data_IF_579361916440
#
_entry.id   IF_579361916440
#
_cell.length_a   1.000
_cell.length_b   1.000
_cell.length_c   1.000
_cell.angle_alpha   90.00
_cell.angle_beta   90.00
_cell.angle_gamma   90.00
#
_symmetry.space_group_name_H-M   'P 1'
#
loop_
_entity.id
_entity.type
_entity.pdbx_description
1 polymer ?
#
# COMPACT_ATOMS: atom_id res chain seq x y z
N UNK A 1 87.94 -17.38 -0.31
CA UNK A 1 86.72 -16.81 -0.71
C UNK A 1 85.58 -17.31 0.23
N UNK A 2 84.49 -16.92 0.18
CA UNK A 2 83.75 -16.70 1.34
C UNK A 2 83.10 -15.47 1.93
N UNK A 3 83.80 -14.35 1.87
CA UNK A 3 82.64 -12.86 2.22
C UNK A 3 81.58 -12.50 1.66
N UNK A 4 80.99 -13.06 0.56
CA UNK A 4 80.51 -12.55 -0.45
C UNK A 4 78.42 -12.78 0.25
N UNK A 5 78.23 -13.54 0.99
CA UNK A 5 76.73 -14.37 1.40
C UNK A 5 75.95 -13.99 1.99
N UNK A 6 77.03 -12.81 3.04
CA UNK A 6 76.06 -12.51 4.69
C UNK A 6 75.52 -10.90 3.90
N UNK A 7 75.89 -10.30 2.68
CA UNK A 7 75.05 -9.04 2.45
C UNK A 7 73.64 -9.67 2.18
N UNK A 8 73.22 -10.51 1.25
CA UNK A 8 72.43 -10.96 0.11
C UNK A 8 71.84 -11.64 1.29
N UNK A 9 71.20 -12.11 2.87
CA UNK A 9 70.16 -12.64 3.62
C UNK A 9 70.28 -11.36 4.45
N UNK A 10 70.86 -10.26 4.64
CA UNK A 10 70.47 -9.10 5.59
C UNK A 10 69.70 -8.43 4.08
N UNK A 11 70.07 -7.68 3.44
CA UNK A 11 68.84 -7.35 2.49
C UNK A 11 67.80 -8.18 1.91
N UNK A 12 67.81 -9.56 2.33
CA UNK A 12 66.32 -10.36 1.99
C UNK A 12 65.52 -10.17 3.06
N UNK A 13 65.85 -10.09 4.23
CA UNK A 13 65.30 -10.32 5.36
C UNK A 13 64.73 -8.67 5.80
N UNK A 14 65.54 -7.89 5.17
CA UNK A 14 64.89 -6.29 5.12
C UNK A 14 63.88 -6.08 4.23
N UNK A 15 63.78 -6.48 3.12
CA UNK A 15 63.21 -6.49 2.15
C UNK A 15 61.67 -7.32 3.08
N UNK A 16 61.37 -8.31 3.26
CA UNK A 16 60.85 -9.14 3.96
C UNK A 16 59.96 -8.56 4.90
N UNK A 17 60.89 -8.04 5.74
CA UNK A 17 60.31 -7.06 6.93
C UNK A 17 59.30 -5.90 6.36
N UNK A 18 59.98 -5.73 5.26
CA UNK A 18 59.15 -4.09 4.49
C UNK A 18 57.95 -4.62 3.88
N UNK A 19 57.81 -5.84 2.95
CA UNK A 19 56.78 -6.33 2.37
C UNK A 19 55.87 -6.73 3.65
N UNK A 20 56.10 -7.20 4.89
CA UNK A 20 55.41 -8.02 5.83
C UNK A 20 54.71 -6.32 6.46
N UNK A 21 55.03 -5.46 6.75
CA UNK A 21 54.78 -3.81 6.98
C UNK A 21 53.94 -3.40 5.73
N UNK A 22 54.22 -3.46 4.50
CA UNK A 22 53.08 -3.01 3.60
C UNK A 22 52.15 -4.26 3.71
N UNK A 23 52.16 -5.17 3.89
CA UNK A 23 50.74 -5.91 3.98
C UNK A 23 49.80 -5.78 4.80
N UNK A 24 50.94 -5.39 6.47
CA UNK A 24 50.37 -5.30 7.87
C UNK A 24 49.61 -3.54 7.72
N UNK A 25 49.96 -3.04 7.15
CA UNK A 25 49.66 -1.54 6.74
C UNK A 25 48.15 -1.43 5.77
N UNK A 26 48.04 -2.50 4.58
CA UNK A 26 47.16 -2.55 3.80
C UNK A 26 46.08 -3.20 4.20
N UNK A 27 46.26 -4.22 5.58
CA UNK A 27 45.00 -4.86 6.24
C UNK A 27 44.56 -3.81 7.14
N UNK A 28 45.35 -2.94 7.92
CA UNK A 28 44.73 -2.40 8.88
C UNK A 28 44.26 -0.89 8.10
N UNK A 29 44.21 -0.16 6.54
CA UNK A 29 43.29 1.11 6.17
C UNK A 29 42.73 -0.02 5.19
N UNK A 30 42.69 -1.27 5.07
CA UNK A 30 41.44 -1.55 4.58
C UNK A 30 40.39 -2.15 4.93
N UNK A 31 40.53 -1.87 6.59
CA UNK A 31 39.41 -1.95 7.38
C UNK A 31 38.76 -0.48 8.02
N UNK A 32 39.03 0.23 7.14
CA UNK A 32 38.47 1.64 7.44
C UNK A 32 37.41 2.33 6.87
N UNK A 33 36.63 1.55 5.67
CA UNK A 33 35.75 2.10 4.52
C UNK A 33 34.64 1.17 4.85
N UNK A 34 34.42 -0.16 5.49
CA UNK A 34 33.29 -0.89 5.17
C UNK A 34 32.43 -1.28 6.66
N UNK A 35 32.93 -0.13 7.64
CA UNK A 35 32.04 0.43 9.02
C UNK A 35 30.89 1.46 8.46
N UNK A 36 30.72 1.41 7.48
CA UNK A 36 28.99 2.08 7.43
C UNK A 36 28.01 1.04 6.87
N UNK A 37 27.13 0.99 7.67
CA UNK A 37 25.78 0.11 7.47
C UNK A 37 26.47 -1.22 7.47
N UNK A 38 25.97 -1.48 8.78
CA UNK A 38 25.41 -2.83 8.94
C UNK A 38 24.21 -2.94 9.49
N UNK A 39 23.01 -2.90 10.15
CA UNK A 39 22.01 -3.64 11.18
C UNK A 39 21.10 -2.28 11.30
N UNK A 40 20.50 -1.76 9.92
CA UNK A 40 18.75 -1.10 9.76
C UNK A 40 18.37 -2.62 9.72
N UNK A 41 17.60 -2.94 10.95
CA UNK A 41 16.91 -4.25 10.29
C UNK A 41 16.12 -4.05 8.79
N UNK A 42 16.44 -4.80 7.64
CA UNK A 42 15.77 -4.76 6.67
C UNK A 42 14.39 -5.81 7.14
N UNK A 43 13.66 -5.10 7.83
CA UNK A 43 12.01 -5.83 8.23
C UNK A 43 11.46 -5.51 7.03
N UNK A 44 11.09 -6.35 6.23
CA UNK A 44 10.00 -6.32 5.33
C UNK A 44 9.05 -6.85 5.31
N UNK A 45 8.06 -5.52 5.93
CA UNK A 45 7.11 -5.53 6.10
C UNK A 45 6.20 -6.02 4.79
N UNK A 46 5.20 -7.36 5.05
CA UNK A 46 4.64 -7.95 4.59
C UNK A 46 3.16 -7.36 4.00
N UNK A 47 2.74 -6.60 3.81
CA UNK A 47 1.31 -5.06 4.46
C UNK A 47 1.30 -5.03 2.11
N UNK A 48 0.54 -6.03 2.24
CA UNK A 48 0.42 -5.87 0.33
C UNK A 48 -0.50 -3.88 0.72
N UNK A 49 0.32 -3.41 -0.97
CA UNK A 49 -0.16 -2.27 -1.02
C UNK A 49 -1.85 -2.34 -1.62
N UNK A 50 -2.59 -1.14 -1.05
CA UNK A 50 -3.99 -1.16 -1.84
C UNK A 50 -4.02 -1.21 -3.47
N UNK A 51 -4.47 -1.68 -4.06
CA UNK A 51 -5.07 -1.99 -5.30
C UNK A 51 -4.87 -0.85 -5.93
N UNK A 52 -3.98 -0.76 -7.38
CA UNK A 52 -4.53 1.01 -7.86
C UNK A 52 -5.86 1.21 -8.57
N UNK A 53 -6.45 2.23 -8.42
CA UNK A 53 -7.86 2.70 -9.05
C UNK A 53 -7.86 2.02 -10.54
N UNK A 54 -8.77 1.40 -10.82
CA UNK A 54 -9.37 1.36 -12.28
C UNK A 54 -8.94 2.46 -12.90
N UNK A 55 -8.24 1.86 -14.08
CA UNK A 55 -8.30 2.80 -15.51
C UNK A 55 -9.31 3.11 -15.76
N UNK A 56 -10.04 4.41 -16.08
CA UNK A 56 -10.81 5.26 -16.82
C UNK A 56 -11.59 4.68 -17.69
N UNK A 57 -12.93 4.31 -18.23
CA UNK A 57 -13.14 4.23 -19.53
C UNK A 57 -12.45 4.64 -20.48
N UNK A 58 -12.68 4.39 -22.00
CA UNK A 58 -12.10 4.86 -22.96
C UNK A 58 -13.24 5.95 -23.31
N UNK A 59 -12.95 6.83 -23.80
CA UNK A 59 -14.15 7.69 -24.52
C UNK A 59 -14.69 7.19 -25.60
N UNK A 60 -16.48 7.66 -25.88
CA UNK A 60 -16.74 6.90 -27.05
C UNK A 60 -16.62 7.67 -28.21
N UNK A 61 -17.03 6.20 -28.98
CA UNK A 61 -16.55 6.55 -31.02
C UNK A 61 -17.22 8.04 -30.93
N UNK A 62 -16.53 8.11 -31.89
CA UNK A 62 -17.45 9.42 -33.08
C UNK A 62 -18.66 8.99 -33.70
N UNK A 63 -19.61 9.89 -34.08
CA UNK A 63 -20.94 9.51 -34.73
C UNK A 63 -20.04 9.28 -35.80
N UNK A 64 -21.25 8.24 -36.64
CA UNK A 64 -20.60 8.30 -38.00
C UNK A 64 -21.05 9.35 -39.25
N UNK A 65 -20.48 9.87 -39.79
CA UNK A 65 -21.17 10.29 -41.04
C UNK A 65 -22.22 10.49 -42.13
N UNK A 66 -22.70 11.47 -42.04
CA UNK A 66 -24.29 11.60 -42.56
C UNK A 66 -24.40 11.07 -44.32
N UNK A 67 -25.29 10.21 -44.16
CA UNK A 67 -25.24 9.86 -45.99
C UNK A 67 -25.42 11.20 -46.75
N UNK A 68 -24.86 10.19 -48.05
CA UNK A 68 -25.18 10.89 -49.06
C UNK A 68 -26.01 11.57 -49.84
N UNK A 69 -26.72 12.41 -50.82
CA UNK A 69 -28.19 12.96 -51.08
C UNK A 69 -28.13 11.89 -52.10
N UNK A 70 -29.83 11.52 -51.86
CA UNK A 70 -29.77 10.83 -53.50
C UNK A 70 -30.08 11.28 -54.86
N UNK A 71 -29.72 10.27 -55.54
CA UNK A 71 -29.58 11.22 -56.78
C UNK A 71 -31.11 11.94 -57.66
N UNK A 72 -31.11 13.13 -58.42
CA UNK A 72 -32.42 13.24 -58.51
C UNK A 72 -33.65 12.37 -59.71
N UNK A 73 -34.59 12.28 -59.48
CA UNK A 73 -35.58 11.56 -59.98
C UNK A 73 -35.45 11.98 -61.89
N UNK A 74 -35.75 11.13 -62.77
CA UNK A 74 -35.66 10.68 -64.10
C UNK A 74 -37.23 11.97 -64.52
N UNK A 75 -37.06 12.16 -65.80
CA UNK A 75 -38.10 12.97 -66.38
C UNK A 75 -39.22 12.78 -67.09
N UNK A 76 -40.33 13.12 -66.77
CA UNK A 76 -41.15 12.46 -66.94
C UNK A 76 -41.27 12.05 -68.31
N UNK A 77 -42.53 11.16 -69.16
CA UNK A 77 -42.52 11.16 -70.47
C UNK A 77 -43.35 11.88 -71.00
N UNK A 78 -43.23 12.45 -72.68
CA UNK A 78 -43.92 13.43 -73.83
C UNK A 78 -45.44 12.83 -73.46
N UNK A 79 -46.41 13.85 -73.71
CA UNK A 79 -47.44 14.07 -73.79
C UNK A 79 -48.36 13.65 -74.74
N UNK A 80 -49.30 12.79 -75.01
CA UNK A 80 -49.88 12.24 -76.40
C UNK A 80 -50.19 13.81 -76.99
N UNK A 81 -50.53 13.33 -78.72
CA UNK A 81 -50.69 14.16 -80.14
C UNK A 81 -52.27 14.56 -79.75
N UNK A 82 -52.94 15.55 -79.37
CA UNK A 82 -54.20 15.80 -79.33
C UNK A 82 -55.07 15.32 -80.63
N UNK A 83 -56.64 15.04 -80.47
CA UNK A 83 -57.53 15.17 -81.91
C UNK A 83 -57.66 16.19 -82.46
N UNK A 84 -58.13 15.59 -83.90
CA UNK A 84 -58.41 16.63 -84.64
C UNK A 84 -59.94 16.89 -85.27
N UNK A 85 -59.58 18.52 -84.52
CA UNK A 85 -60.95 18.78 -84.51
C UNK A 85 -62.30 18.82 -86.06
N UNK A 86 -63.98 18.69 -85.35
CA UNK A 86 -64.37 18.82 -86.34
C UNK A 86 -64.98 19.97 -87.09
N UNK A 87 -65.54 19.96 -88.47
CA UNK A 87 -65.98 20.96 -89.75
C UNK A 87 -67.33 21.10 -89.37
N UNK A 88 -67.59 22.56 -89.34
CA UNK A 88 -69.06 22.84 -89.16
C UNK A 88 -69.69 22.89 -90.41
N UNK A 89 -71.24 23.26 -90.42
CA UNK A 89 -72.25 23.24 -90.77
C UNK A 89 -72.43 24.80 -91.98
N UNK A 90 -73.10 24.57 -93.35
CA UNK A 90 -73.18 25.86 -93.80
C UNK A 90 -75.34 26.21 -94.62
N UNK A 91 -75.49 26.44 -93.89
CA UNK A 91 -76.59 26.99 -94.36
C UNK A 91 -77.71 26.48 -95.71
N UNK A 92 -79.30 26.06 -95.18
CA UNK A 92 -80.57 26.29 -95.86
C UNK A 92 -80.62 27.76 -96.95
N UNK A 93 -81.88 27.32 -98.31
CA UNK A 93 -82.36 26.50 -98.71
C UNK A 93 -83.34 27.60 -99.60
N UNK A 94 -83.22 27.01 -101.00
CA UNK A 94 -83.91 26.98 -102.55
C UNK A 94 -84.20 26.55 -103.24
N UNK A 95 -85.28 26.37 -104.34
CA UNK A 95 -86.16 25.05 -104.92
C UNK A 95 -85.72 24.93 -106.04
N UNK A 96 -85.59 23.71 -106.58
CA UNK A 96 -85.57 22.97 -108.09
C UNK A 96 -84.76 22.33 -108.78
N UNK A 97 -83.19 21.73 -108.58
CA UNK A 97 -83.16 20.63 -109.09
C UNK A 97 -82.07 20.87 -110.32
N UNK A 98 -81.50 19.96 -110.67
CA UNK A 98 -80.48 18.50 -110.36
C UNK A 98 -79.16 18.28 -110.13
N UNK A 99 -78.89 18.05 -108.67
CA UNK A 99 -77.45 17.17 -108.62
C UNK A 99 -76.41 17.88 -109.24
N UNK A 100 -75.41 18.89 -108.03
CA UNK A 100 -74.26 18.65 -107.45
C UNK A 100 -72.48 19.07 -107.73
N UNK A 101 -72.58 19.62 -107.07
CA UNK A 101 -70.77 20.37 -106.44
C UNK A 101 -70.39 20.39 -105.33
N UNK A 102 -69.77 19.29 -104.78
CA UNK A 102 -69.69 18.75 -103.53
C UNK A 102 -68.19 20.10 -103.14
N UNK A 103 -69.07 20.51 -101.72
CA UNK A 103 -68.22 21.75 -100.61
C UNK A 103 -66.46 21.24 -100.55
N UNK A 104 -66.35 22.65 -100.06
CA UNK A 104 -64.48 22.24 -99.86
C UNK A 104 -64.63 22.26 -98.14
N UNK A 105 -63.46 22.01 -98.34
CA UNK A 105 -62.92 20.97 -96.94
C UNK A 105 -62.35 21.97 -95.85
N UNK A 106 -62.57 21.42 -94.71
CA UNK A 106 -62.98 22.93 -93.07
C UNK A 106 -60.70 23.34 -93.23
N UNK A 107 -60.60 24.04 -92.71
CA UNK A 107 -59.07 24.68 -92.14
C UNK A 107 -58.87 23.95 -90.85
N UNK A 108 -57.24 23.18 -90.96
CA UNK A 108 -57.21 22.17 -89.97
C UNK A 108 -57.06 23.04 -88.41
N UNK A 109 -58.23 22.27 -87.37
CA UNK A 109 -57.87 23.18 -85.93
C UNK A 109 -56.48 23.22 -85.81
N UNK A 110 -56.35 25.00 -84.72
CA UNK A 110 -54.89 24.58 -84.32
C UNK A 110 -54.37 23.75 -83.54
N UNK A 111 -53.04 23.54 -83.38
CA UNK A 111 -51.81 22.62 -82.88
C UNK A 111 -52.53 22.55 -81.41
N UNK A 112 -52.75 21.35 -80.67
CA UNK A 112 -53.04 21.47 -79.43
C UNK A 112 -51.79 22.10 -78.23
N UNK A 113 -52.73 22.62 -77.13
CA UNK A 113 -51.59 23.23 -76.46
C UNK A 113 -50.65 21.97 -75.57
N UNK A 114 -49.40 22.61 -75.60
CA UNK A 114 -48.13 21.73 -74.99
C UNK A 114 -48.93 20.96 -73.61
N UNK A 115 -48.85 20.34 -73.10
CA UNK A 115 -49.31 19.40 -72.32
C UNK A 115 -48.58 19.78 -70.91
N UNK A 116 -49.00 20.47 -69.39
CA UNK A 116 -48.50 20.62 -68.12
C UNK A 116 -46.84 19.90 -68.08
N UNK A 117 -46.16 20.48 -67.88
CA UNK A 117 -44.91 19.79 -67.60
C UNK A 117 -45.07 18.87 -66.32
N UNK A 118 -44.29 17.91 -66.65
CA UNK A 118 -44.46 16.39 -65.79
C UNK A 118 -44.27 16.61 -64.25
N UNK A 119 -44.75 16.32 -63.77
CA UNK A 119 -44.50 16.48 -62.01
C UNK A 119 -42.95 16.28 -61.91
N UNK A 120 -42.68 17.49 -60.48
CA UNK A 120 -41.35 17.09 -60.05
C UNK A 120 -40.72 15.54 -59.88
N UNK A 121 -39.78 15.35 -60.07
CA UNK A 121 -39.78 13.96 -59.14
C UNK A 121 -39.34 14.01 -57.93
N UNK A 122 -40.15 12.67 -56.80
CA UNK A 122 -40.13 12.66 -55.46
C UNK A 122 -38.68 12.64 -54.95
N UNK A 123 -38.72 13.56 -53.91
CA UNK A 123 -37.24 13.77 -53.06
C UNK A 123 -36.55 12.37 -53.37
N UNK A 124 -34.97 12.23 -53.74
CA UNK A 124 -34.97 10.91 -52.89
C UNK A 124 -34.84 10.91 -51.46
N UNK A 125 -34.79 9.59 -50.84
CA UNK A 125 -35.18 9.34 -49.87
C UNK A 125 -33.77 9.93 -48.53
N UNK A 126 -33.75 10.65 -47.96
CA UNK A 126 -32.42 10.87 -47.18
C UNK A 126 -32.00 9.69 -46.58
N UNK A 127 -30.44 9.74 -47.03
CA UNK A 127 -29.60 8.86 -46.08
C UNK A 127 -29.80 8.08 -44.79
N UNK A 128 -29.66 6.75 -44.71
CA UNK A 128 -29.60 6.28 -43.26
C UNK A 128 -28.42 6.93 -42.51
N UNK A 129 -28.92 7.77 -40.92
CA UNK A 129 -27.94 8.13 -39.97
C UNK A 129 -26.93 7.16 -39.87
N UNK A 130 -25.75 7.42 -39.70
CA UNK A 130 -24.64 6.56 -39.49
C UNK A 130 -24.59 6.07 -37.89
N UNK A 131 -24.30 4.43 -37.70
CA UNK A 131 -24.72 3.97 -36.53
C UNK A 131 -24.01 4.61 -35.37
N UNK A 132 -24.69 4.42 -34.23
CA UNK A 132 -23.52 5.08 -33.08
C UNK A 132 -22.37 4.25 -32.95
N UNK A 133 -21.04 4.94 -32.51
CA UNK A 133 -19.73 4.65 -32.55
C UNK A 133 -19.95 3.51 -31.03
N UNK A 134 -19.31 2.69 -31.29
CA UNK A 134 -18.82 1.41 -30.44
C UNK A 134 -18.58 1.62 -28.93
N UNK A 135 -18.99 1.49 -28.27
CA UNK A 135 -18.42 1.41 -26.71
C UNK A 135 -17.29 1.75 -26.65
N UNK A 136 -16.61 2.18 -26.11
CA UNK A 136 -15.04 2.30 -25.43
C UNK A 136 -14.93 0.95 -24.85
N UNK A 137 -13.42 0.44 -25.30
CA UNK A 137 -13.23 -0.81 -24.53
C UNK A 137 -13.16 -0.65 -22.72
N UNK A 138 -12.98 -1.60 -22.12
CA UNK A 138 -12.15 -1.66 -20.56
C UNK A 138 -11.68 -1.32 -20.05
N UNK A 139 -11.36 -0.21 -19.24
CA UNK A 139 -10.16 0.30 -18.82
C UNK A 139 -8.98 -0.63 -18.16
N UNK A 140 -7.66 -0.68 -18.81
CA UNK A 140 -6.77 -1.84 -17.95
C UNK A 140 -6.82 -1.63 -16.44
N UNK A 141 -6.68 -3.18 -16.20
CA UNK A 141 -6.07 -2.97 -14.66
C UNK A 141 -5.16 -2.12 -14.77
N UNK A 142 -5.12 -1.25 -13.31
CA UNK A 142 -4.31 -0.08 -12.65
C UNK A 142 -3.05 -0.81 -12.50
N UNK A 143 -1.68 -0.81 -12.46
CA UNK A 143 -0.41 -1.07 -12.45
C UNK A 143 -0.50 -1.64 -10.88
N UNK A 144 0.25 -2.43 -10.54
CA UNK A 144 1.10 -2.71 -9.34
C UNK A 144 1.16 -1.71 -8.16
N UNK A 145 -0.01 -1.71 -6.82
CA UNK A 145 0.37 -0.48 -5.99
C UNK A 145 2.04 -0.53 -5.67
N UNK A 146 2.24 0.97 -5.53
CA UNK A 146 3.72 0.84 -5.02
C UNK A 146 3.50 0.28 -3.65
N UNK A 147 4.82 -0.26 -3.31
CA UNK A 147 5.17 -1.03 -2.03
C UNK A 147 4.81 0.41 -0.97
N UNK A 148 4.06 0.20 -0.11
CA UNK A 148 3.72 0.93 1.15
C UNK A 148 4.86 1.54 1.64
N UNK A 149 5.12 2.81 1.88
CA UNK A 149 5.53 3.58 2.50
C UNK A 149 6.48 3.06 3.94
N UNK A 150 6.88 2.03 4.39
CA UNK A 150 7.39 1.94 5.70
C UNK A 150 7.81 3.09 6.22
N UNK A 151 6.97 3.56 7.35
CA UNK A 151 7.57 4.60 8.55
C UNK A 151 7.85 3.75 9.74
N UNK A 152 9.00 2.80 9.18
CA UNK A 152 9.78 2.28 10.21
C UNK A 152 10.44 3.81 10.74
N UNK A 153 10.13 4.20 11.82
CA UNK A 153 10.49 5.10 12.82
C UNK A 153 10.03 6.02 13.71
N UNK A 154 8.44 6.21 13.90
CA UNK A 154 7.77 7.13 14.52
C UNK A 154 6.93 6.86 15.08
N UNK A 155 6.11 5.66 14.84
CA UNK A 155 4.80 5.54 14.96
C UNK A 155 4.63 3.95 15.52
N UNK A 156 5.58 3.06 15.98
CA UNK A 156 5.41 2.05 17.04
C UNK A 156 5.76 2.31 18.24
N UNK A 157 4.78 2.32 19.25
CA UNK A 157 5.32 2.46 20.30
C UNK A 157 6.23 1.37 20.87
N UNK A 158 7.30 1.75 21.55
CA UNK A 158 8.25 0.97 22.18
C UNK A 158 8.09 0.90 23.45
N UNK A 159 8.42 0.29 24.75
CA UNK A 159 8.41 0.33 25.83
C UNK A 159 9.19 -1.21 25.88
N UNK A 160 10.28 -1.52 26.55
CA UNK A 160 11.15 -2.63 26.98
C UNK A 160 12.24 -2.30 27.90
N UNK A 161 12.37 -2.92 28.76
CA UNK A 161 13.35 -2.72 29.79
C UNK A 161 14.27 -4.04 29.68
N UNK A 162 15.61 -3.77 30.68
CA UNK A 162 16.19 -4.76 31.41
C UNK A 162 17.25 -4.59 32.30
N UNK A 163 16.30 -5.15 33.49
CA UNK A 163 17.34 -4.50 34.62
C UNK A 163 18.81 -5.62 35.72
N UNK A 164 19.37 -5.20 36.05
CA UNK A 164 19.85 -5.87 37.48
C UNK A 164 19.76 -5.13 38.57
N UNK A 165 20.00 -5.76 39.99
CA UNK A 165 20.61 -5.99 40.94
C UNK A 165 22.43 -5.75 41.56
N UNK A 166 22.86 -4.67 41.83
CA UNK A 166 24.10 -4.47 42.36
C UNK A 166 24.01 -5.19 43.89
N UNK A 167 23.00 -5.10 44.79
CA UNK A 167 23.19 -6.08 46.45
C UNK A 167 22.35 -6.62 46.49
N UNK A 168 22.89 -7.72 47.30
CA UNK A 168 22.21 -9.41 47.56
C UNK A 168 20.86 -8.23 48.96
N UNK A 169 20.01 -9.30 48.86
CA UNK A 169 19.37 -8.99 50.49
C UNK A 169 18.63 -7.80 50.03
N UNK A 170 17.88 -7.47 49.06
CA UNK A 170 16.67 -5.84 49.42
C UNK A 170 16.45 -5.58 50.23
N UNK A 171 15.62 -4.90 50.91
CA UNK A 171 14.54 -4.78 51.58
C UNK A 171 13.45 -5.13 51.43
N UNK A 172 12.83 -6.24 52.42
CA UNK A 172 11.58 -7.26 52.09
C UNK A 172 10.10 -5.77 52.08
N UNK A 173 9.04 -6.54 51.84
CA UNK A 173 7.75 -5.89 51.80
C UNK A 173 7.70 -4.51 50.93
N UNK A 174 8.35 -4.46 50.23
CA UNK A 174 8.66 -3.31 49.60
C UNK A 174 9.09 -3.64 48.17
N UNK A 175 9.45 -2.60 47.23
CA UNK A 175 9.40 -3.06 45.37
C UNK A 175 10.94 -2.58 46.01
N UNK A 176 11.31 -4.35 45.26
CA UNK A 176 12.99 -4.07 44.71
C UNK A 176 13.44 -3.19 44.03
N UNK A 177 14.67 -2.76 44.10
CA UNK A 177 15.42 -1.64 43.31
C UNK A 177 16.53 -2.23 42.50
N UNK A 178 15.73 -2.71 41.39
CA UNK A 178 17.22 -2.88 40.33
C UNK A 178 17.99 -2.19 39.73
N UNK A 179 18.60 -1.51 40.53
CA UNK A 179 19.64 -0.46 40.14
C UNK A 179 20.40 -0.28 38.93
N UNK A 180 20.76 -1.18 38.23
CA UNK A 180 21.55 -1.47 37.09
C UNK A 180 21.02 -1.84 36.13
N UNK A 181 20.92 -0.45 35.20
CA UNK A 181 19.67 -0.80 33.74
C UNK A 181 21.17 -1.26 32.89
N UNK A 182 20.10 -2.11 32.42
CA UNK A 182 21.00 -2.81 31.03
C UNK A 182 20.13 -2.17 29.62
N UNK A 183 19.27 -1.92 29.48
CA UNK A 183 18.27 -0.79 29.21
C UNK A 183 17.11 -0.53 29.43
N UNK A 184 16.46 0.51 28.86
CA UNK A 184 15.32 1.29 29.14
C UNK A 184 15.00 1.64 28.48
N UNK A 185 14.36 1.51 27.00
CA UNK A 185 13.66 1.97 25.85
C UNK A 185 12.12 2.66 26.40
N UNK A 186 12.29 3.81 26.02
CA UNK A 186 11.05 4.96 26.71
C UNK A 186 11.17 5.00 28.01
N UNK A 187 12.11 4.99 28.94
CA UNK A 187 12.24 5.08 29.97
C UNK A 187 11.58 5.10 30.98
N UNK A 188 10.64 3.55 30.83
CA UNK A 188 9.03 3.04 31.59
C UNK A 188 9.58 2.59 32.59
N UNK A 189 10.66 1.97 33.28
CA UNK A 189 11.64 1.18 34.50
C UNK A 189 12.09 2.76 35.47
N UNK A 190 11.43 2.70 36.31
CA UNK A 190 12.19 3.82 37.25
C UNK A 190 13.04 2.90 38.59
N UNK A 191 14.86 3.15 38.20
CA UNK A 191 15.16 2.02 39.02
C UNK A 191 15.22 3.16 40.90
N UNK A 192 14.71 4.38 41.02
CA UNK A 192 15.08 4.81 42.42
C UNK A 192 13.79 4.26 42.94
N UNK A 193 12.70 3.70 42.08
CA UNK A 193 11.52 3.35 42.95
C UNK A 193 11.42 1.34 42.95
N UNK A 194 11.92 0.70 41.94
CA UNK A 194 11.69 -0.29 41.63
C UNK A 194 10.45 -0.90 40.44
N UNK A 195 9.80 0.21 39.78
CA UNK A 195 8.89 -0.38 39.51
C UNK A 195 8.92 0.34 37.88
N UNK A 196 8.20 -0.43 37.03
CA UNK A 196 7.91 -0.52 35.56
C UNK A 196 6.47 0.55 35.41
N UNK A 197 6.21 1.61 34.88
CA UNK A 197 5.07 2.30 34.67
C UNK A 197 4.87 2.07 32.86
N UNK A 198 3.49 1.53 32.81
CA UNK A 198 2.85 0.90 31.62
C UNK A 198 2.72 2.74 31.42
N UNK A 199 3.21 3.22 29.57
CA UNK A 199 2.71 4.57 29.14
C UNK A 199 1.96 3.96 28.17
N UNK A 200 1.76 2.47 27.58
CA UNK A 200 1.17 2.33 26.15
C UNK A 200 0.17 1.20 26.55
N UNK A 201 -0.86 1.08 26.49
CA UNK A 201 -1.93 -0.01 26.79
C UNK A 201 -1.76 -1.13 25.84
N UNK A 202 -1.76 -2.62 26.49
CA UNK A 202 -1.52 -3.46 25.63
C UNK A 202 -0.79 -4.63 26.20
N UNK A 203 -0.83 -5.75 25.69
CA UNK A 203 0.04 -6.98 26.31
C UNK A 203 1.39 -7.15 26.36
N UNK A 204 1.78 -7.45 27.70
CA UNK A 204 3.59 -7.05 27.79
C UNK A 204 3.80 -8.77 28.54
N UNK A 205 5.17 -8.87 28.63
CA UNK A 205 5.72 -10.40 28.89
C UNK A 205 6.41 -9.72 29.66
N UNK A 206 6.45 -10.21 30.99
CA UNK A 206 7.79 -10.13 32.20
C UNK A 206 8.16 -11.28 32.33
N UNK A 207 9.56 -11.36 32.83
CA UNK A 207 10.06 -12.35 33.14
C UNK A 207 11.55 -11.86 34.47
N UNK A 208 12.22 -12.82 35.15
CA UNK A 208 13.26 -12.61 36.53
C UNK A 208 13.80 -13.76 36.18
N UNK A 209 15.09 -13.57 36.28
CA UNK A 209 15.81 -14.30 36.63
C UNK A 209 16.65 -14.51 37.75
N UNK A 210 16.61 -15.32 39.19
CA UNK A 210 17.15 -14.46 40.16
C UNK A 210 18.16 -15.88 41.17
N UNK A 211 19.21 -15.39 40.96
CA UNK A 211 20.42 -15.84 41.86
C UNK A 211 20.10 -15.92 43.24
N UNK A 212 19.87 -17.49 43.81
CA UNK A 212 19.50 -17.26 45.39
C UNK A 212 20.75 -18.02 45.92
N UNK A 213 20.58 -17.48 47.17
CA UNK A 213 21.87 -17.42 48.33
C UNK A 213 22.22 -17.66 49.68
N UNK A 214 22.18 -18.43 50.46
CA UNK A 214 22.22 -18.23 51.69
C UNK A 214 20.62 -18.44 52.78
N UNK A 215 19.87 -18.10 52.17
CA UNK A 215 18.51 -18.06 52.82
C UNK A 215 17.31 -18.53 51.24
N UNK A 216 16.10 -19.24 51.66
CA UNK A 216 15.01 -19.23 50.80
C UNK A 216 14.74 -17.99 49.70
N UNK A 217 14.19 -18.34 49.32
CA UNK A 217 13.54 -17.07 48.12
C UNK A 217 12.25 -16.96 47.87
N UNK A 218 11.43 -15.94 48.69
CA UNK A 218 10.01 -16.26 48.34
C UNK A 218 9.40 -14.52 47.56
N UNK A 219 9.88 -14.44 46.61
CA UNK A 219 9.42 -13.74 45.69
C UNK A 219 8.27 -13.65 44.73
N UNK A 220 7.62 -12.12 44.96
CA UNK A 220 5.96 -12.18 44.07
C UNK A 220 6.81 -10.96 42.78
N UNK A 221 6.02 -11.29 41.49
CA UNK A 221 5.39 -10.45 40.78
C UNK A 221 4.16 -9.67 40.90
N UNK A 222 3.97 -8.27 41.28
CA UNK A 222 2.96 -6.87 41.42
C UNK A 222 2.55 -6.47 40.61
N UNK A 223 1.30 -6.26 40.37
CA UNK A 223 0.57 -5.47 39.25
C UNK A 223 -0.44 -4.42 40.16
N UNK A 224 -0.17 -3.08 40.86
CA UNK A 224 -1.26 -2.65 41.18
C UNK A 224 -1.18 -3.10 42.67
N UNK A 225 -0.56 -3.64 43.06
CA UNK A 225 -0.62 -4.25 44.51
C UNK A 225 -1.21 -5.65 44.49
N UNK A 226 -1.75 -6.22 43.87
CA UNK A 226 -1.83 -7.10 43.33
C UNK A 226 -0.63 -8.67 43.02
N UNK A 227 -0.50 -9.65 43.29
CA UNK A 227 0.30 -10.45 43.18
C UNK A 227 -0.31 -11.25 42.34
N UNK A 228 0.54 -10.99 41.31
CA UNK A 228 0.50 -12.07 39.54
C UNK A 228 1.63 -13.11 39.29
N UNK A 229 2.50 -13.22 40.10
CA UNK A 229 3.16 -14.74 40.09
C UNK A 229 3.72 -14.69 41.29
N UNK A 230 3.46 -15.64 42.49
CA UNK A 230 4.34 -16.29 43.47
C UNK A 230 5.57 -17.13 43.07
N UNK A 231 6.93 -16.94 43.54
CA UNK A 231 8.03 -17.93 43.30
C UNK A 231 8.64 -17.99 44.40
N UNK A 232 8.71 -19.36 45.25
CA UNK A 232 9.38 -19.69 46.22
C UNK A 232 10.55 -21.01 45.37
N UNK A 233 11.50 -20.75 46.13
CA UNK A 233 13.06 -21.70 45.97
C UNK A 233 13.73 -22.05 47.49
N UNK A 234 13.75 -23.37 48.13
CA UNK A 234 14.05 -23.62 49.11
C UNK A 234 15.41 -23.52 48.70
N UNK A 235 16.47 -23.04 49.30
CA UNK A 235 17.94 -23.17 49.19
C UNK A 235 18.26 -23.37 50.54
N UNK A 236 19.27 -24.84 50.65
CA UNK A 236 19.85 -25.15 51.92
C UNK A 236 21.43 -24.83 51.73
N UNK A 237 22.17 -23.58 50.91
CA UNK A 237 23.28 -23.31 51.23
C UNK A 237 24.00 -23.37 50.22
N UNK A 238 23.75 -23.64 49.23
CA UNK A 238 23.87 -23.53 47.85
C UNK A 238 23.63 -22.74 47.16
N UNK A 239 24.27 -22.74 45.81
CA UNK A 239 23.84 -21.37 44.98
C UNK A 239 23.03 -21.94 43.89
N UNK A 240 21.21 -21.49 43.75
CA UNK A 240 20.41 -21.54 42.99
C UNK A 240 19.88 -20.61 42.09
N UNK A 241 19.42 -20.75 41.06
CA UNK A 241 18.31 -19.86 39.89
C UNK A 241 16.85 -20.21 40.32
N UNK A 242 16.12 -19.23 40.41
CA UNK A 242 14.66 -19.11 40.60
C UNK A 242 14.40 -18.19 39.26
N UNK A 243 13.41 -18.44 38.25
CA UNK A 243 13.28 -17.77 37.15
C UNK A 243 11.26 -17.66 37.90
N UNK A 244 10.63 -16.61 36.96
CA UNK A 244 9.58 -16.76 36.74
C UNK A 244 8.99 -15.90 35.59
N UNK A 245 8.07 -15.78 34.81
CA UNK A 245 7.46 -15.09 33.74
C UNK A 245 5.99 -15.16 33.80
N UNK A 246 5.71 -14.11 33.32
CA UNK A 246 4.02 -13.79 32.78
C UNK A 246 3.64 -13.61 32.10
N UNK A 247 2.45 -13.45 30.88
CA UNK A 247 1.74 -12.23 30.23
C UNK A 247 0.89 -11.71 30.83
N UNK A 248 0.53 -9.82 30.72
CA UNK A 248 -0.03 -9.48 31.23
C UNK A 248 -0.74 -8.08 30.65
N UNK A 249 -2.09 -8.06 30.53
CA UNK A 249 -2.79 -6.80 29.97
C UNK A 249 -2.18 -5.49 30.97
N UNK A 250 -1.68 -4.36 30.53
CA UNK A 250 -1.72 -3.41 31.13
C UNK A 250 -2.32 -2.01 30.48
N UNK A 251 -3.08 -1.26 31.08
CA UNK A 251 -3.44 -0.10 30.98
C UNK A 251 -2.53 0.81 31.14
N UNK A 252 -2.35 2.30 30.61
CA UNK A 252 -1.64 3.28 31.22
C UNK A 252 -1.24 3.75 32.94
N UNK A 253 0.02 3.86 33.06
CA UNK A 253 -0.24 4.43 34.45
C UNK A 253 -0.62 3.18 35.50
N UNK A 254 -0.26 1.65 34.78
CA UNK A 254 -0.19 0.16 35.82
C UNK A 254 1.13 0.31 36.13
N UNK A 255 1.24 -0.04 36.94
CA UNK A 255 2.83 -0.54 37.92
C UNK A 255 2.70 -1.57 37.88
N UNK A 256 4.24 -2.16 37.99
CA UNK A 256 4.75 -3.51 37.88
C UNK A 256 6.12 -3.73 38.29
N UNK A 257 5.97 -4.51 39.38
CA UNK A 257 7.01 -4.68 40.24
C UNK A 257 7.08 -5.96 40.33
N UNK A 258 8.66 -6.05 41.13
CA UNK A 258 8.67 -7.70 42.09
C UNK A 258 9.22 -7.36 43.62
N UNK A 259 8.98 -8.17 44.30
CA UNK A 259 8.75 -7.15 46.12
C UNK A 259 9.03 -9.08 46.65
N UNK A 260 9.76 -9.19 47.59
CA UNK A 260 9.96 -10.33 48.99
C UNK A 260 8.63 -10.01 49.77
N UNK A 261 7.80 -10.82 49.59
CA UNK A 261 6.32 -10.84 50.17
C UNK A 261 6.73 -11.75 51.76
N UNK A 262 7.16 -12.36 51.84
CA UNK A 262 7.55 -13.62 52.89
C UNK A 262 8.46 -12.89 53.83
N UNK A 263 8.30 -12.82 55.17
CA UNK A 263 9.43 -11.98 56.40
C UNK A 263 10.65 -13.49 55.93
N UNK A 264 11.81 -12.95 56.17
CA UNK A 264 12.66 -14.02 56.21
C UNK A 264 13.51 -15.26 55.44
N UNK A 265 12.52 -14.79 54.03
CA UNK A 265 13.10 -15.10 52.71
C UNK A 265 13.40 -14.78 52.06
N UNK A 266 14.11 -14.06 51.55
CA UNK A 266 15.24 -13.20 51.25
C UNK A 266 16.97 -13.64 50.82
N UNK A 267 16.60 -14.82 49.94
CA UNK A 267 17.62 -15.47 49.25
C UNK A 267 18.43 -14.93 48.29
N UNK A 268 17.67 -13.29 47.81
CA UNK A 268 18.10 -12.80 46.54
C UNK A 268 19.65 -12.52 46.65
N UNK A 269 20.54 -12.73 45.41
CA UNK A 269 21.73 -12.63 45.66
C UNK A 269 22.21 -12.20 44.46
N UNK A 270 23.44 -10.93 44.64
CA UNK A 270 24.09 -10.57 43.32
C UNK A 270 25.63 -10.19 43.72
N UNK A 271 26.87 -10.55 42.97
CA UNK A 271 28.02 -10.15 42.93
C UNK A 271 28.37 -10.47 41.87
N UNK A 272 29.36 -8.86 41.76
CA UNK A 272 29.37 -8.54 40.74
C UNK A 272 30.75 -8.98 39.91
N UNK A 273 31.09 -10.50 40.52
CA UNK A 273 32.44 -11.07 39.81
C UNK A 273 31.31 -11.79 38.71
N UNK A 274 30.45 -12.71 39.38
CA UNK A 274 29.95 -13.72 38.84
C UNK A 274 28.02 -14.21 38.75
N UNK A 275 27.51 -13.30 39.50
CA UNK A 275 26.05 -13.88 39.37
C UNK A 275 25.02 -12.17 39.80
N UNK A 276 24.05 -12.19 38.79
CA UNK A 276 23.28 -11.16 38.11
C UNK A 276 21.90 -12.04 38.78
N UNK A 277 21.19 -11.02 39.03
CA UNK A 277 19.56 -11.04 39.25
C UNK A 277 18.85 -10.13 38.79
N UNK A 278 18.43 -10.80 37.59
CA UNK A 278 17.51 -9.94 36.82
C UNK A 278 15.90 -9.56 36.66
N UNK A 279 15.62 -8.51 36.33
CA UNK A 279 14.13 -8.47 35.87
C UNK A 279 14.05 -8.01 34.47
N UNK A 280 12.91 -8.39 33.54
CA UNK A 280 12.88 -7.67 32.33
C UNK A 280 11.93 -7.22 32.05
N UNK A 281 11.31 -6.59 30.91
CA UNK A 281 9.71 -6.36 30.55
C UNK A 281 9.85 -5.85 29.11
N UNK A 282 8.82 -6.32 28.65
CA UNK A 282 8.36 -5.79 27.44
C UNK A 282 6.78 -5.83 27.18
N UNK A 283 6.87 -5.00 25.84
CA UNK A 283 5.35 -4.85 25.16
C UNK A 283 5.72 -5.74 23.86
N UNK A 284 4.53 -6.59 24.16
CA UNK A 284 4.15 -7.77 22.47
C UNK A 284 3.06 -7.47 21.50
N UNK A 285 2.00 -6.85 21.84
CA UNK A 285 1.20 -5.80 21.11
C UNK A 285 0.44 -4.96 21.89
N UNK A 286 0.75 -3.38 21.60
CA UNK A 286 0.26 -2.51 21.53
C UNK A 286 -1.68 -2.69 20.91
N UNK A 287 -2.69 -2.31 21.81
CA UNK A 287 -3.69 -2.18 21.54
C UNK A 287 -4.00 -1.03 20.23
N UNK A 288 -4.94 -2.17 19.64
CA UNK A 288 -4.91 -1.20 18.09
C UNK A 288 -6.09 -0.17 17.99
N UNK A 289 -6.60 0.02 19.04
CA UNK A 289 -7.36 1.48 19.07
C UNK A 289 -6.37 2.53 19.74
N UNK A 290 -5.85 2.08 20.23
CA UNK A 290 -4.21 3.09 20.46
C UNK A 290 -3.66 3.56 19.48
N UNK A 291 -3.18 2.53 18.37
CA UNK A 291 -2.32 2.76 17.34
C UNK A 291 -2.98 3.31 16.22
N UNK A 292 -4.78 2.97 16.36
CA UNK A 292 -5.64 3.87 15.27
C UNK A 292 -6.05 5.39 15.55
N UNK A 293 -5.79 6.22 17.09
CA UNK A 293 -5.71 7.40 17.38
C UNK A 293 -4.41 8.00 17.25
N UNK A 294 -3.07 7.44 17.19
CA UNK A 294 -2.24 7.48 16.94
C UNK A 294 -2.29 8.02 15.37
N UNK A 295 -2.67 7.37 14.24
CA UNK A 295 -2.82 7.18 13.10
C UNK A 295 -3.76 8.46 12.86
N UNK A 296 -4.76 8.80 13.24
CA UNK A 296 -5.58 10.17 12.87
C UNK A 296 -4.67 11.20 13.69
N UNK A 297 -4.38 11.54 14.81
CA UNK A 297 -3.39 12.76 15.12
C UNK A 297 -1.85 12.86 14.15
N UNK A 298 -1.43 12.27 13.87
CA UNK A 298 -0.37 12.71 13.00
C UNK A 298 -0.93 12.33 10.88
N UNK A 299 -2.71 12.64 10.98
CA UNK A 299 -2.65 12.71 9.64
C UNK A 299 -3.26 14.14 9.26
N UNK A 300 -3.09 15.04 10.59
CA UNK A 300 -3.63 16.54 10.28
C UNK A 300 -1.92 17.15 9.98
#
# INVERSE_FOLDING_TARGET
MNSCWVWDTYVYLRMLALFGAICLCHCVYGQSSEARIRGAPRMVCSVAGSPGQPGKPGPSGLPGADGNVGIPGRDGRDGRKGEKGEKGDTGLKGRGGPTGKIGERGERGPSGKRGPPGDNGDLGLAGQTGKDGEKGNKGQRGPRGTAGTCKCGSLLPKSAFSVGITSSYPVEKTPIRFNKVLFNEGGHYNPQTGKYICAYPGIYYFSYDITVANKHLAIGLVQNGQYRIKTFDANTGNHDVASGSTVLHLSPEDEVWLEIFYNEQNGLFADPAWADSLFSGFLLYADTDYLDTLAEDYAE
#
